data_IF_012488697038
#
_entry.id   IF_012488697038
#
_cell.length_a   1.000
_cell.length_b   1.000
_cell.length_c   1.000
_cell.angle_alpha   90.00
_cell.angle_beta   90.00
_cell.angle_gamma   90.00
#
_symmetry.space_group_name_H-M   'P 1'
#
loop_
_entity.id
_entity.type
_entity.pdbx_description
1 polymer ?
#
# COMPACT_ATOMS: atom_id res chain seq x y z
N UNK A 1 0.92 16.84 -15.11
CA UNK A 1 0.44 15.55 -15.12
C UNK A 1 -0.08 15.24 -14.41
N UNK A 2 -1.21 14.48 -14.96
CA UNK A 2 -2.49 14.00 -13.80
C UNK A 2 -1.78 12.07 -13.27
N UNK A 3 -1.77 11.93 -12.22
CA UNK A 3 -0.70 10.48 -11.83
C UNK A 3 -1.45 9.07 -12.57
N UNK A 4 -2.94 9.53 -13.06
CA UNK A 4 -3.91 8.49 -13.93
C UNK A 4 -2.84 8.50 -15.72
N UNK A 5 -2.29 9.55 -15.78
CA UNK A 5 -1.11 9.33 -16.66
C UNK A 5 0.02 8.26 -16.88
N UNK A 6 0.73 8.45 -15.38
CA UNK A 6 1.70 7.73 -15.01
C UNK A 6 1.70 6.21 -15.05
N UNK A 7 0.21 6.09 -14.54
CA UNK A 7 0.08 4.64 -13.84
C UNK A 7 -1.57 4.45 -14.70
N UNK A 8 -1.47 4.10 -16.04
CA UNK A 8 -2.99 3.72 -16.36
C UNK A 8 -3.38 2.32 -16.10
N UNK A 9 -3.03 1.88 -16.20
CA UNK A 9 -3.49 0.23 -15.71
C UNK A 9 -3.69 0.22 -14.04
N UNK A 10 -3.17 1.04 -13.13
CA UNK A 10 -3.65 1.02 -12.37
C UNK A 10 -5.05 2.54 -12.19
N UNK A 11 -5.01 3.28 -12.67
CA UNK A 11 -5.92 4.16 -12.82
C UNK A 11 -7.11 3.83 -12.31
N UNK A 12 -7.59 2.99 -12.01
CA UNK A 12 -8.66 2.08 -11.28
C UNK A 12 -8.85 2.27 -10.16
N UNK A 13 -7.06 1.51 -9.56
CA UNK A 13 -7.29 1.58 -7.95
C UNK A 13 -7.09 3.21 -7.36
N UNK A 14 -8.02 3.48 -6.62
CA UNK A 14 -8.02 5.27 -6.74
C UNK A 14 -6.99 4.91 -5.22
N UNK A 15 -7.16 3.92 -4.11
CA UNK A 15 -6.70 4.21 -2.87
C UNK A 15 -5.38 3.81 -2.96
N UNK A 16 -4.52 2.84 -3.81
CA UNK A 16 -3.49 1.98 -4.22
C UNK A 16 -2.89 3.14 -4.67
N UNK A 17 -3.18 4.20 -5.80
CA UNK A 17 -2.59 5.06 -6.22
C UNK A 17 -2.20 6.58 -5.14
N UNK A 18 -2.93 6.32 -4.30
CA UNK A 18 -2.78 7.38 -3.29
C UNK A 18 -1.79 7.24 -2.43
N UNK A 19 -1.39 5.60 -2.22
CA UNK A 19 -0.29 4.67 -1.05
C UNK A 19 0.88 5.16 -1.86
N UNK A 20 0.83 5.16 -3.26
CA UNK A 20 2.22 4.94 -4.72
C UNK A 20 2.60 6.54 -4.13
N UNK A 21 1.52 7.38 -5.08
CA UNK A 21 2.24 8.66 -4.80
C UNK A 21 2.58 9.24 -3.57
N UNK A 22 1.91 8.63 -2.24
CA UNK A 22 2.55 9.13 -0.80
C UNK A 22 3.84 8.32 -0.65
N UNK A 23 4.32 7.35 -0.97
CA UNK A 23 5.23 6.57 -0.99
C UNK A 23 6.46 7.61 -2.26
N UNK A 24 5.90 7.78 -3.55
CA UNK A 24 7.15 8.64 -4.32
C UNK A 24 7.51 9.81 -3.47
N UNK A 25 6.53 10.59 -3.06
CA UNK A 25 6.84 11.30 -2.70
C UNK A 25 7.87 12.05 -1.29
N UNK A 26 7.81 11.14 -0.21
CA UNK A 26 8.38 10.82 0.88
C UNK A 26 9.80 10.57 0.71
N UNK A 27 9.82 9.21 -0.19
CA UNK A 27 10.93 8.63 -1.24
C UNK A 27 12.23 9.36 -1.33
N UNK A 28 11.86 10.53 -2.37
CA UNK A 28 12.80 11.19 -2.71
C UNK A 28 13.49 12.54 -1.89
N UNK A 29 12.94 12.26 -0.15
CA UNK A 29 13.53 13.08 0.33
C UNK A 29 14.76 12.50 1.43
N UNK A 30 14.37 11.05 2.04
CA UNK A 30 14.59 10.69 3.18
C UNK A 30 15.75 9.39 2.78
N UNK A 31 15.93 8.40 1.96
CA UNK A 31 16.53 7.48 1.77
C UNK A 31 16.35 6.46 2.78
N UNK A 32 14.77 6.53 3.20
CA UNK A 32 14.14 5.34 3.81
C UNK A 32 13.91 4.57 3.33
N UNK A 33 13.96 2.98 3.81
CA UNK A 33 13.46 1.52 3.51
C UNK A 33 11.94 1.65 3.13
N UNK A 34 11.62 1.05 1.93
CA UNK A 34 10.21 1.36 1.96
C UNK A 34 9.14 0.86 2.82
N UNK A 35 9.07 -0.14 3.49
CA UNK A 35 8.69 -0.59 4.51
C UNK A 35 8.28 0.05 5.65
N UNK A 36 9.65 1.38 6.08
CA UNK A 36 8.80 2.12 6.88
C UNK A 36 8.33 3.47 6.75
N UNK A 37 8.29 3.49 5.12
CA UNK A 37 7.59 4.53 5.02
C UNK A 37 5.99 3.75 4.66
N UNK A 38 5.74 3.15 4.62
CA UNK A 38 4.45 2.91 4.05
C UNK A 38 3.90 2.06 5.82
N UNK A 39 4.53 1.40 6.42
CA UNK A 39 3.63 1.71 7.72
C UNK A 39 3.97 3.26 8.56
N UNK A 40 4.35 4.35 7.98
CA UNK A 40 4.13 5.82 8.44
C UNK A 40 2.99 6.40 7.86
N UNK A 41 2.89 5.68 6.46
CA UNK A 41 1.74 6.41 5.91
C UNK A 41 0.44 5.82 6.10
N UNK A 42 0.80 4.05 6.89
CA UNK A 42 -0.58 3.53 7.36
C UNK A 42 -0.81 4.28 8.74
N UNK A 43 -0.12 4.42 9.36
CA UNK A 43 -0.55 5.24 10.62
C UNK A 43 -0.84 6.33 10.79
N UNK A 44 -0.81 7.30 9.82
CA UNK A 44 -1.50 8.38 9.56
C UNK A 44 -2.79 8.76 8.69
N UNK A 45 -3.17 7.40 8.24
CA UNK A 45 -4.14 7.65 7.36
C UNK A 45 -5.42 7.64 8.03
N UNK A 46 -6.33 7.38 6.94
CA UNK A 46 -8.14 6.91 7.91
C UNK A 46 -8.54 5.53 7.68
N UNK A 47 -8.91 5.08 8.65
CA UNK A 47 -9.63 3.67 8.77
C UNK A 47 -10.32 2.67 7.47
N UNK A 48 -11.21 3.80 6.92
CA UNK A 48 -11.80 3.80 6.20
C UNK A 48 -10.24 4.12 4.06
N UNK A 49 -9.77 4.65 4.49
CA UNK A 49 -8.42 4.77 3.28
C UNK A 49 -7.65 2.86 3.64
N UNK A 50 -7.50 2.79 4.43
CA UNK A 50 -6.08 1.28 4.72
C UNK A 50 -7.29 0.14 4.48
N UNK A 51 -8.23 -0.13 5.12
CA UNK A 51 -9.33 -0.93 4.45
C UNK A 51 -9.78 -0.90 2.90
N UNK A 52 -10.13 -0.17 2.44
CA UNK A 52 -10.13 0.24 0.90
C UNK A 52 -8.62 0.04 -0.17
N UNK A 53 -7.62 0.35 0.82
CA UNK A 53 -6.38 0.09 0.10
C UNK A 53 -6.00 -1.19 0.00
N UNK A 54 -6.38 -2.15 1.14
CA UNK A 54 -6.43 -3.86 1.21
C UNK A 54 -7.46 -4.07 0.42
N UNK A 55 -8.61 -3.87 0.68
CA UNK A 55 -9.61 -4.68 -0.85
C UNK A 55 -8.72 -4.46 -2.41
N UNK A 56 -8.36 -3.24 -2.84
CA UNK A 56 -7.62 -2.99 -3.88
C UNK A 56 -6.09 -4.11 -4.10
N UNK A 57 -5.38 -3.88 -3.16
CA UNK A 57 -4.19 -4.50 -3.35
C UNK A 57 -4.68 -5.79 -3.30
N UNK A 58 -5.92 -6.70 -2.62
CA UNK A 58 -6.26 -8.35 -2.57
C UNK A 58 -6.72 -8.08 -4.12
N UNK A 59 -7.49 -7.22 -4.30
CA UNK A 59 -8.26 -7.59 -5.96
C UNK A 59 -6.93 -7.75 -6.60
N UNK A 60 -5.98 -6.52 -6.90
CA UNK A 60 -4.93 -7.17 -7.59
C UNK A 60 -4.13 -8.34 -7.68
N UNK A 61 -3.73 -8.63 -6.50
CA UNK A 61 -2.84 -9.50 -6.13
C UNK A 61 -3.38 -11.20 -6.77
N UNK A 62 -4.87 -11.09 -6.65
CA UNK A 62 -5.49 -12.35 -7.00
C UNK A 62 -5.62 -12.51 -8.71
N UNK A 63 -5.09 -11.79 -8.82
CA UNK A 63 -4.86 -12.06 -10.96
C UNK A 63 -3.63 -12.34 -11.42
N UNK A 64 -4.13 -13.20 -12.50
CA UNK A 64 -3.13 -14.10 -12.71
C UNK A 64 -1.57 -12.88 -12.75
N UNK A 65 -2.00 -12.22 -13.82
CA UNK A 65 -1.34 -11.23 -14.38
C UNK A 65 -0.72 -9.39 -13.91
N UNK A 66 0.18 -9.23 -13.33
CA UNK A 66 0.39 -7.93 -12.56
C UNK A 66 0.83 -6.76 -13.72
N UNK A 67 0.61 -5.55 -13.50
CA UNK A 67 0.87 -4.42 -14.27
C UNK A 67 2.60 -4.34 -13.57
N UNK A 68 2.97 -5.15 -13.75
CA UNK A 68 4.46 -5.02 -12.87
C UNK A 68 5.18 -3.99 -12.92
N UNK A 69 5.21 -3.30 -14.33
CA UNK A 69 6.06 -2.33 -14.78
C UNK A 69 5.35 -0.85 -14.19
N UNK A 70 4.19 -0.71 -13.96
CA UNK A 70 3.67 0.47 -13.43
C UNK A 70 4.07 0.41 -11.77
N UNK A 71 4.28 -0.88 -10.92
CA UNK A 71 4.23 -1.06 -9.68
C UNK A 71 5.54 -0.93 -9.82
N UNK A 72 6.83 -1.36 -10.82
CA UNK A 72 8.23 -0.75 -10.33
C UNK A 72 8.40 0.77 -10.85
N UNK A 73 7.61 1.00 -11.16
CA UNK A 73 7.56 2.73 -11.63
C UNK A 73 7.55 3.28 -10.17
N UNK A 74 5.97 2.96 -9.69
CA UNK A 74 6.22 3.23 -8.41
C UNK A 74 6.95 2.62 -7.16
N UNK A 75 7.86 1.86 -7.40
CA UNK A 75 8.54 1.23 -6.35
C UNK A 75 10.25 1.78 -7.00
N UNK A 76 10.32 3.20 -7.16
CA UNK A 76 11.10 3.70 -8.03
C UNK A 76 11.91 2.46 -8.81
N UNK A 77 11.72 1.96 -9.79
CA UNK A 77 12.35 1.00 -10.61
C UNK A 77 12.84 0.46 -10.05
N UNK A 78 12.86 -0.23 -8.53
CA UNK A 78 13.52 -1.43 -7.92
C UNK A 78 13.71 -2.77 -7.87
N UNK A 79 12.27 -3.14 -8.80
CA UNK A 79 11.47 -4.62 -9.17
C UNK A 79 11.61 -4.68 -10.77
N UNK A 80 12.39 -5.81 -10.61
CA UNK A 80 12.76 -6.20 -11.77
C UNK A 80 12.06 -7.13 -12.39
N UNK A 81 10.98 -8.21 -12.02
CA UNK A 81 10.29 -8.70 -12.44
C UNK A 81 9.04 -8.67 -11.66
N UNK A 82 8.07 -9.25 -12.60
CA UNK A 82 6.59 -9.56 -11.56
C UNK A 82 6.66 -10.34 -10.51
N UNK A 83 7.31 -11.32 -10.20
CA UNK A 83 7.34 -12.03 -9.00
C UNK A 83 7.84 -11.06 -7.88
N UNK A 84 8.93 -10.19 -7.81
CA UNK A 84 9.60 -9.25 -7.05
C UNK A 84 8.41 -7.71 -6.90
N UNK A 85 7.40 -7.90 -7.67
CA UNK A 85 6.58 -6.89 -7.64
C UNK A 85 5.40 -7.62 -6.93
N UNK A 86 4.84 -8.77 -7.30
CA UNK A 86 4.00 -9.47 -6.22
C UNK A 86 4.41 -9.62 -4.75
N UNK A 87 5.89 -9.70 -4.47
CA UNK A 87 6.65 -10.15 -3.34
C UNK A 87 6.66 -8.60 -2.27
N UNK A 88 6.38 -7.63 -3.21
CA UNK A 88 6.68 -6.18 -2.41
C UNK A 88 5.39 -5.81 -2.55
N UNK A 89 4.56 -5.90 -2.86
CA UNK A 89 2.99 -5.74 -3.31
C UNK A 89 2.30 -6.84 -1.60
N UNK A 90 2.62 -7.75 -1.22
CA UNK A 90 2.62 -8.62 -0.50
C UNK A 90 2.98 -8.41 1.12
N UNK A 91 4.27 -7.34 0.90
CA UNK A 91 4.96 -6.86 1.80
C UNK A 91 3.93 -5.74 2.23
N UNK A 92 3.62 -4.98 1.42
CA UNK A 92 2.70 -3.87 1.59
C UNK A 92 1.57 -4.11 2.37
N UNK A 93 0.65 -5.58 1.96
CA UNK A 93 -0.84 -5.83 2.35
C UNK A 93 -0.36 -6.12 3.55
N UNK A 94 0.58 -7.32 3.71
CA UNK A 94 0.94 -6.93 5.32
C UNK A 94 1.16 -5.67 6.47
N UNK A 95 1.80 -5.16 6.19
CA UNK A 95 1.38 -3.86 6.77
C UNK A 95 -0.05 -2.97 7.08
N UNK A 96 -0.32 -3.37 5.91
CA UNK A 96 -2.12 -2.71 6.20
C UNK A 96 -2.49 -3.43 7.18
N UNK A 97 -2.30 -5.06 6.72
CA UNK A 97 -3.33 -5.52 7.59
C UNK A 97 -3.32 -5.67 9.06
N UNK A 98 -1.94 -5.86 9.63
CA UNK A 98 -1.61 -5.22 10.93
C UNK A 98 -1.73 -4.03 11.38
N UNK A 99 -1.30 -2.68 10.77
CA UNK A 99 -1.88 -1.57 11.45
C UNK A 99 -3.76 -1.54 11.41
N UNK A 100 -4.13 -2.27 10.37
CA UNK A 100 -6.05 -2.18 10.58
C UNK A 100 -6.28 -3.03 11.66
N UNK A 101 -6.00 -4.13 12.20
CA UNK A 101 -5.91 -5.43 13.06
C UNK A 101 -5.80 -4.40 14.46
N UNK A 102 -4.71 -3.64 14.50
CA UNK A 102 -4.11 -3.05 15.55
C UNK A 102 -4.97 -1.80 16.26
N UNK A 103 -5.55 -0.82 14.70
CA UNK A 103 -6.17 -0.27 15.56
C UNK A 103 -7.91 -0.75 15.71
N UNK A 104 -8.26 -1.89 15.48
CA UNK A 104 -9.06 -2.20 15.59
C UNK A 104 -9.55 -2.87 17.48
N UNK A 105 -8.06 -3.75 17.67
CA UNK A 105 -8.10 -4.02 19.18
C UNK A 105 -7.76 -2.75 20.25
N UNK A 106 -6.81 -1.56 19.41
CA UNK A 106 -7.18 -0.29 20.18
C UNK A 106 -8.64 0.25 20.77
N UNK A 107 -9.57 -0.42 19.41
CA UNK A 107 -11.18 0.54 19.79
C UNK A 107 -11.76 -0.16 20.85
N UNK A 108 -11.17 -1.83 21.33
CA UNK A 108 -11.66 -2.43 22.12
C UNK A 108 -11.27 -2.25 23.17
N UNK A 109 -11.62 -1.61 24.30
CA UNK A 109 -10.87 -1.82 25.81
C UNK A 109 -12.02 -2.91 25.92
N UNK A 110 -10.82 -4.06 26.67
CA UNK A 110 -11.99 -4.81 27.28
C UNK A 110 -12.14 -4.36 28.77
N UNK A 111 -13.55 -4.19 28.91
CA UNK A 111 -14.14 -3.91 30.21
C UNK A 111 -13.70 -4.92 31.55
N UNK A 112 -13.00 -4.80 32.07
CA UNK A 112 -13.08 -5.52 33.27
C UNK A 112 -14.19 -6.28 33.69
N UNK A 113 -14.63 -7.60 33.72
CA UNK A 113 -16.04 -7.99 34.15
C UNK A 113 -15.61 -7.58 35.50
N UNK A 114 -17.03 -6.77 36.65
CA UNK A 114 -17.00 -6.73 38.04
C UNK A 114 -17.22 -7.75 38.33
#
# INVERSE_FOLDING_TARGET
MSYKSLYPNLAKYRSLLHLFLAYIHIHDDLNVPADVMITRYAKVETFENIASTISELTSLLQKPTLPWLDISYAANHTLKSEQEAREWLNKILKILEEELEQRNAHKSPELPEK
#
